data_IF_788398994372
#
_entry.id   IF_788398994372
#
_cell.length_a   1.000
_cell.length_b   1.000
_cell.length_c   1.000
_cell.angle_alpha   90.00
_cell.angle_beta   90.00
_cell.angle_gamma   90.00
#
_symmetry.space_group_name_H-M   'P 1'
#
loop_
_entity.id
_entity.type
_entity.pdbx_description
1 polymer ?
#
# COMPACT_ATOMS: atom_id res chain seq x y z
N UNK A 1 1.64 38.90 -10.04
CA UNK A 1 1.08 37.82 -11.13
C UNK A 1 1.94 36.31 -11.03
N UNK A 2 1.20 35.90 -10.01
CA UNK A 2 2.05 34.33 -9.67
C UNK A 2 1.91 33.31 -10.69
N UNK A 3 2.78 33.30 -10.75
CA UNK A 3 3.46 32.39 -11.49
C UNK A 3 2.48 30.90 -11.25
N UNK A 4 1.64 30.14 -12.71
CA UNK A 4 0.98 29.46 -11.83
C UNK A 4 1.61 28.16 -12.41
N UNK A 5 2.36 27.80 -11.18
CA UNK A 5 2.87 26.43 -10.76
C UNK A 5 2.01 25.04 -11.00
N UNK A 6 1.77 24.85 -12.20
CA UNK A 6 1.29 23.09 -12.66
C UNK A 6 2.35 22.32 -11.78
N UNK A 7 1.60 21.86 -10.51
CA UNK A 7 2.45 20.85 -9.96
C UNK A 7 2.06 19.66 -10.86
N UNK A 8 3.69 19.39 -11.67
CA UNK A 8 4.06 18.70 -12.31
C UNK A 8 3.30 17.50 -11.48
N UNK A 9 2.18 16.25 -12.16
CA UNK A 9 2.36 14.75 -10.85
C UNK A 9 3.65 14.37 -10.61
N UNK A 10 3.47 13.83 -9.57
CA UNK A 10 4.96 12.71 -9.24
C UNK A 10 4.96 11.71 -10.76
N UNK A 11 5.98 11.53 -11.50
CA UNK A 11 5.44 10.46 -12.16
C UNK A 11 5.54 9.05 -11.33
N UNK A 12 5.96 9.31 -9.86
CA UNK A 12 5.85 8.10 -9.10
C UNK A 12 4.59 8.29 -8.14
N UNK A 13 3.16 7.74 -8.45
CA UNK A 13 2.11 7.59 -8.45
C UNK A 13 1.70 6.17 -8.03
N UNK A 14 2.49 5.48 -7.56
CA UNK A 14 2.03 3.88 -6.63
C UNK A 14 3.15 3.93 -4.98
N UNK A 15 2.39 3.68 -4.52
CA UNK A 15 3.56 3.42 -3.13
C UNK A 15 4.03 1.75 -2.87
N UNK A 16 4.96 1.50 -3.11
CA UNK A 16 5.27 0.03 -2.37
C UNK A 16 5.62 0.37 -1.22
N UNK A 17 4.86 -0.56 -0.05
CA UNK A 17 4.37 -0.72 1.32
C UNK A 17 5.64 -1.72 1.88
N UNK A 18 6.45 -2.06 3.08
CA UNK A 18 6.66 -3.07 3.68
C UNK A 18 5.52 -4.01 3.95
N UNK A 19 5.29 -5.37 3.67
CA UNK A 19 3.98 -5.65 3.63
C UNK A 19 4.18 -7.13 4.19
N UNK A 20 4.62 -7.53 5.18
CA UNK A 20 4.67 -9.07 5.39
C UNK A 20 3.25 -9.27 6.41
N UNK A 21 2.64 -8.39 6.97
CA UNK A 21 1.32 -8.27 7.82
C UNK A 21 0.29 -7.90 6.74
N UNK A 22 0.66 -7.05 6.05
CA UNK A 22 -0.53 -6.14 4.89
C UNK A 22 -1.01 -6.72 3.78
N UNK A 23 -0.21 -7.57 3.36
CA UNK A 23 -0.60 -8.08 1.90
C UNK A 23 -1.35 -9.56 2.44
N UNK A 24 -1.46 -9.99 3.21
CA UNK A 24 -3.22 -10.98 3.45
C UNK A 24 -3.94 -10.10 3.97
N UNK A 25 -3.82 -8.86 5.05
CA UNK A 25 -4.95 -8.15 4.88
C UNK A 25 -5.68 -7.52 3.61
N UNK A 26 -4.69 -7.44 3.23
CA UNK A 26 -5.25 -6.36 2.25
C UNK A 26 -6.30 -7.83 0.81
N UNK A 27 -5.58 -8.82 0.88
CA UNK A 27 -6.64 -9.62 0.04
C UNK A 27 -7.51 -10.08 0.99
N UNK A 28 -7.57 -9.91 2.09
CA UNK A 28 -9.17 -10.90 3.12
C UNK A 28 -9.89 -9.49 3.20
N UNK A 29 -9.17 -7.87 3.49
CA UNK A 29 -9.95 -7.41 3.78
C UNK A 29 -10.27 -5.79 2.09
N UNK A 30 -9.09 -5.94 1.58
CA UNK A 30 -9.43 -5.32 0.60
C UNK A 30 -8.91 -3.82 1.16
N UNK A 31 -8.01 -3.63 2.04
CA UNK A 31 -7.65 -2.59 3.04
C UNK A 31 -6.12 -2.49 3.18
N UNK A 32 -6.16 -1.17 3.40
CA UNK A 32 -3.87 -1.32 4.13
C UNK A 32 -4.50 -0.69 5.24
N UNK A 33 -4.34 -1.29 6.34
CA UNK A 33 -4.14 -0.29 7.68
C UNK A 33 -3.06 -0.03 8.29
N UNK A 34 -2.29 1.05 8.72
CA UNK A 34 -1.48 1.64 9.66
C UNK A 34 -1.13 1.91 10.75
N UNK A 35 0.17 2.51 11.11
CA UNK A 35 -0.25 3.29 12.32
C UNK A 35 -0.98 4.96 11.86
N UNK A 36 -1.82 5.29 12.56
CA UNK A 36 -2.36 6.43 12.63
C UNK A 36 -2.06 7.84 12.23
N UNK A 37 -1.98 8.87 11.12
CA UNK A 37 -1.48 10.13 10.59
C UNK A 37 -0.11 9.43 9.99
N UNK A 38 -0.04 8.34 9.40
CA UNK A 38 1.32 7.65 8.64
C UNK A 38 1.37 8.67 7.26
N UNK A 39 1.89 9.86 7.48
CA UNK A 39 1.89 10.26 5.82
C UNK A 39 2.64 9.74 4.91
N UNK A 40 1.73 10.02 3.13
CA UNK A 40 1.78 9.76 2.34
C UNK A 40 2.04 10.34 1.11
N UNK A 41 2.56 10.75 0.13
CA UNK A 41 2.99 11.22 -0.80
C UNK A 41 1.54 11.40 -1.78
N UNK A 42 0.99 12.11 -2.64
CA UNK A 42 -0.32 11.77 -3.43
C UNK A 42 0.43 10.68 -4.16
N UNK A 43 -0.63 9.30 -4.12
CA UNK A 43 -0.46 8.44 -5.05
C UNK A 43 -1.70 7.65 -5.42
N UNK A 44 -2.28 6.95 -6.84
CA UNK A 44 -3.00 6.46 -6.70
C UNK A 44 -3.26 5.43 -6.55
N UNK A 45 -1.88 4.77 -6.28
CA UNK A 45 -2.38 3.01 -6.09
C UNK A 45 -1.07 2.66 -5.05
N UNK A 46 -1.90 1.31 -4.34
CA UNK A 46 -0.47 0.84 -3.81
C UNK A 46 -0.21 -0.66 -3.86
N UNK A 47 1.23 -1.08 -3.81
CA UNK A 47 1.57 -2.11 -3.89
C UNK A 47 2.16 -2.67 -2.83
N UNK A 48 2.40 -4.04 -2.46
CA UNK A 48 3.10 -4.66 -1.26
C UNK A 48 4.50 -5.65 -1.38
N UNK A 49 5.47 -5.26 -0.83
CA UNK A 49 6.80 -5.25 -0.80
C UNK A 49 6.50 -6.77 0.23
N UNK A 50 6.64 -8.02 0.14
CA UNK A 50 6.53 -9.21 0.96
C UNK A 50 7.43 -10.24 0.52
N UNK A 51 7.76 -11.11 1.31
CA UNK A 51 8.44 -12.38 1.41
C UNK A 51 9.65 -11.83 0.53
N UNK A 52 10.44 -11.05 -0.10
CA UNK A 52 12.06 -10.49 -0.35
C UNK A 52 11.10 -10.23 -1.89
N UNK A 53 10.34 -9.66 -1.74
CA UNK A 53 9.51 -9.54 -3.64
C UNK A 53 8.21 -8.43 -3.50
N UNK A 54 8.25 -7.47 -4.57
CA UNK A 54 6.57 -6.84 -4.47
C UNK A 54 5.49 -8.10 -5.44
N UNK A 55 4.33 -8.28 -4.53
CA UNK A 55 3.46 -8.84 -4.94
C UNK A 55 2.74 -8.09 -6.15
N UNK A 56 2.47 -9.49 -6.59
CA UNK A 56 1.15 -9.29 -8.18
C UNK A 56 0.18 -7.70 -8.30
N UNK A 57 -0.31 -7.76 -7.02
CA UNK A 57 -1.64 -7.28 -7.01
C UNK A 57 -1.02 -5.64 -6.61
N UNK A 58 -1.63 -4.48 -7.63
CA UNK A 58 -1.21 -3.22 -7.55
C UNK A 58 -2.83 -2.56 -7.30
N UNK A 59 -3.28 -2.84 -6.19
CA UNK A 59 -5.04 -1.97 -6.15
C UNK A 59 -4.68 -0.39 -6.36
N UNK A 60 -6.00 0.24 -6.56
CA UNK A 60 -6.25 1.71 -6.66
C UNK A 60 -6.55 2.06 -4.92
N UNK A 61 -6.09 3.00 -4.58
CA UNK A 61 -6.29 3.53 -3.65
C UNK A 61 -7.74 4.56 -3.79
N UNK A 62 -8.84 4.07 -2.65
CA UNK A 62 -9.89 4.12 -2.91
C UNK A 62 -10.48 5.90 -2.32
N UNK A 63 -9.99 7.13 -2.51
CA UNK A 63 -10.04 8.48 -2.02
C UNK A 63 -10.98 8.59 -1.04
N UNK A 64 -11.79 8.75 -1.30
CA UNK A 64 -13.32 8.83 -0.36
C UNK A 64 -13.41 7.77 0.55
N UNK A 65 -12.42 6.37 0.52
CA UNK A 65 -12.65 5.37 1.56
C UNK A 65 -10.81 5.86 2.44
N UNK A 66 -10.60 7.15 2.62
CA UNK A 66 -9.03 7.45 3.53
C UNK A 66 -9.53 7.70 4.43
N UNK A 67 -9.07 7.04 5.88
CA UNK A 67 -9.50 7.56 6.86
C UNK A 67 -8.27 8.10 7.77
N UNK A 68 -8.00 8.91 8.08
CA UNK A 68 -6.39 9.69 8.86
C UNK A 68 -6.46 8.74 10.17
N UNK A 69 -7.25 9.01 11.00
CA UNK A 69 -6.93 8.45 12.50
C UNK A 69 -8.61 7.54 12.73
N UNK A 70 -8.70 6.40 12.61
CA UNK A 70 -10.15 5.69 13.60
C UNK A 70 -9.87 5.18 14.54
N UNK A 71 -10.44 5.11 15.64
CA UNK A 71 -10.64 4.36 16.59
C UNK A 71 -11.75 3.27 16.25
N UNK A 72 -10.90 1.65 16.79
CA UNK A 72 -11.10 0.34 16.42
C UNK A 72 -11.95 0.05 17.38
N UNK A 73 -12.93 0.49 17.74
CA UNK A 73 -14.31 -0.32 18.44
C UNK A 73 -15.50 -0.68 17.84
N UNK A 74 -15.86 -1.94 18.41
CA UNK A 74 -16.81 -2.88 17.94
C UNK A 74 -18.01 -1.80 17.94
N UNK A 75 -18.97 -1.88 16.89
CA UNK A 75 -20.18 -1.03 16.57
C UNK A 75 -20.17 0.39 16.37
N UNK A 76 -18.70 1.01 16.42
CA UNK A 76 -18.65 2.53 16.68
C UNK A 76 -19.09 3.32 15.37
N UNK A 77 -18.22 2.40 14.27
CA UNK A 77 -18.54 2.93 12.90
C UNK A 77 -19.64 2.59 12.12
N UNK A 78 -20.18 3.04 11.41
CA UNK A 78 -21.24 2.31 10.09
C UNK A 78 -21.09 2.33 8.59
N UNK A 79 -21.49 1.48 7.76
CA UNK A 79 -21.23 0.78 6.81
C UNK A 79 -19.90 0.28 6.21
N UNK A 80 -19.13 0.60 5.08
CA UNK A 80 -17.91 -0.48 5.16
C UNK A 80 -17.04 -0.46 5.70
N UNK A 81 -16.64 0.91 6.43
CA UNK A 81 -15.56 1.88 7.55
C UNK A 81 -16.10 0.39 8.83
N UNK A 82 -17.12 0.14 9.28
CA UNK A 82 -17.76 -0.30 10.92
C UNK A 82 -17.76 -2.06 10.13
N UNK A 83 -18.12 -2.72 9.12
CA UNK A 83 -17.70 -3.93 8.72
C UNK A 83 -16.33 -3.97 8.95
N UNK A 84 -15.77 -3.66 8.31
CA UNK A 84 -14.03 -3.06 8.27
C UNK A 84 -13.65 -3.47 9.96
N UNK A 85 -13.89 -2.48 10.60
CA UNK A 85 -13.63 -2.79 11.56
C UNK A 85 -13.82 -3.55 12.96
N UNK A 86 -15.18 -3.83 12.78
CA UNK A 86 -16.05 -5.36 13.95
C UNK A 86 -15.19 -6.50 13.06
N UNK A 87 -15.01 -6.66 11.77
CA UNK A 87 -14.51 -8.17 11.16
C UNK A 87 -12.90 -8.08 11.31
N UNK A 88 -12.12 -6.91 11.69
CA UNK A 88 -10.91 -7.09 11.89
C UNK A 88 -10.46 -7.30 13.13
N UNK A 89 -11.17 -6.77 14.30
CA UNK A 89 -11.63 -6.81 15.56
C UNK A 89 -11.56 -8.43 15.82
N UNK A 90 -12.78 -8.75 15.26
CA UNK A 90 -13.46 -10.31 15.89
C UNK A 90 -12.00 -11.01 15.46
N UNK A 91 -11.65 -11.23 14.08
CA UNK A 91 -10.74 -12.08 13.79
C UNK A 91 -8.92 -11.43 14.36
N UNK A 92 -9.11 -11.05 15.52
CA UNK A 92 -7.86 -10.59 16.29
C UNK A 92 -6.97 -10.52 15.42
N UNK A 93 -6.84 -9.53 14.28
CA UNK A 93 -6.07 -8.85 13.44
C UNK A 93 -5.68 -7.20 14.36
N UNK A 94 -6.57 -6.44 14.57
CA UNK A 94 -6.49 -5.25 15.35
C UNK A 94 -6.93 -5.43 16.54
N UNK A 95 -6.37 -4.12 17.33
CA UNK A 95 -6.43 -4.35 19.14
C UNK A 95 -7.65 -3.41 19.00
N UNK A 96 -8.87 -3.70 20.14
CA UNK A 96 -9.83 -2.37 20.47
C UNK A 96 -9.44 -1.73 21.53
N UNK A 97 -9.77 -0.26 20.70
CA UNK A 97 -9.48 0.87 21.85
C UNK A 97 -8.75 1.73 20.88
N UNK A 98 -7.80 0.99 20.17
CA UNK A 98 -6.45 1.75 19.30
C UNK A 98 -6.70 2.47 18.42
N UNK A 99 -5.89 2.93 17.87
CA UNK A 99 -6.07 4.15 16.87
C UNK A 99 -5.33 3.62 15.41
N UNK A 100 -6.04 3.67 14.36
CA UNK A 100 -5.01 3.52 12.92
C UNK A 100 -5.75 4.49 11.99
N UNK A 101 -4.74 4.30 10.99
CA UNK A 101 -5.16 4.95 9.63
C UNK A 101 -5.48 3.90 8.68
N UNK A 102 -6.92 3.82 7.85
CA UNK A 102 -7.38 3.14 7.06
C UNK A 102 -7.35 3.60 5.62
N UNK A 103 -6.81 2.86 5.08
CA UNK A 103 -7.36 2.90 3.23
C UNK A 103 -7.98 1.95 2.50
N UNK A 104 -9.09 2.31 1.99
CA UNK A 104 -9.78 1.12 1.00
C UNK A 104 -9.00 1.47 -0.12
N UNK A 105 -8.72 0.35 -0.21
CA UNK A 105 -8.61 -0.49 -1.92
C UNK A 105 -9.23 -1.57 -3.05
N UNK A 106 -8.83 -0.92 -3.83
CA UNK A 106 -9.84 -1.66 -5.12
C UNK A 106 -9.74 -3.54 -4.59
N UNK A 107 -10.98 -4.12 -5.15
CA UNK A 107 -11.02 -5.81 -4.76
C UNK A 107 -9.58 -6.82 -5.57
N UNK A 108 -9.50 -7.64 -5.18
CA UNK A 108 -8.39 -8.21 -6.18
C UNK A 108 -8.94 -8.56 -7.46
N UNK A 109 -9.88 -9.17 -7.55
CA UNK A 109 -10.82 -9.31 -9.17
C UNK A 109 -10.97 -8.18 -10.02
N UNK A 110 -11.22 -6.97 -9.14
CA UNK A 110 -11.91 -5.86 -10.14
C UNK A 110 -10.99 -5.13 -11.21
N UNK A 111 -11.69 -4.54 -12.20
CA UNK A 111 -10.87 -3.95 -13.11
C UNK A 111 -10.11 -2.57 -12.74
N UNK A 112 -9.88 -2.23 -11.41
CA UNK A 112 -9.42 -1.16 -10.88
C UNK A 112 -7.81 -1.64 -10.36
N UNK A 113 -7.76 -2.76 -9.94
CA UNK A 113 -6.74 -3.36 -9.96
C UNK A 113 -5.86 -4.09 -10.94
N UNK A 114 -4.57 -3.82 -10.67
CA UNK A 114 -4.02 -4.41 -11.70
C UNK A 114 -2.94 -5.47 -11.20
N UNK A 115 -2.87 -6.52 -12.13
CA UNK A 115 -2.12 -7.72 -12.25
C UNK A 115 -0.93 -7.65 -12.53
N UNK A 116 0.03 -7.81 -11.94
CA UNK A 116 1.55 -7.94 -12.59
C UNK A 116 2.05 -9.09 -13.41
N UNK A 117 0.96 -10.20 -12.91
CA UNK A 117 1.43 -11.61 -13.26
C UNK A 117 1.91 -12.12 -13.13
N UNK A 118 3.39 -11.62 -11.96
CA UNK A 118 4.05 -12.19 -11.41
C UNK A 118 4.55 -11.46 -10.76
N UNK A 119 5.44 -12.43 -9.29
CA UNK A 119 6.21 -11.21 -8.42
C UNK A 119 7.22 -10.73 -8.90
N UNK A 120 7.78 -9.43 -8.63
CA UNK A 120 8.63 -9.11 -8.49
C UNK A 120 10.02 -9.43 -7.81
N UNK A 121 10.84 -10.36 -7.68
CA UNK A 121 11.68 -10.71 -6.96
C UNK A 121 12.67 -9.34 -6.38
N UNK A 122 13.51 -9.35 -5.32
CA UNK A 122 14.24 -8.54 -4.83
C UNK A 122 15.76 -8.58 -4.80
N UNK A 123 16.23 -7.85 -5.66
CA UNK A 123 17.98 -8.17 -5.75
C UNK A 123 18.92 -7.37 -5.39
N UNK A 124 18.54 -6.22 -4.53
CA UNK A 124 19.27 -5.38 -3.86
C UNK A 124 20.06 -5.83 -2.91
N UNK A 125 21.86 -5.42 -3.02
CA UNK A 125 22.59 -6.07 -2.03
C UNK A 125 23.31 -4.81 -1.42
N UNK A 126 23.83 -5.16 -0.30
CA UNK A 126 24.63 -3.98 0.37
C UNK A 126 26.15 -4.41 -0.30
N UNK A 127 27.23 -3.42 -0.24
CA UNK A 127 28.57 -4.05 -0.73
C UNK A 127 28.98 -5.04 -0.05
N UNK A 128 28.64 -5.37 1.04
CA UNK A 128 28.87 -6.61 1.58
C UNK A 128 28.04 -7.86 0.97
N UNK A 129 27.70 -8.25 0.25
CA UNK A 129 26.62 -9.05 -0.38
C UNK A 129 25.52 -9.19 0.35
N UNK A 130 25.08 -8.66 1.05
CA UNK A 130 24.06 -9.24 1.80
C UNK A 130 22.62 -8.31 1.33
N UNK A 131 21.51 -9.17 1.63
CA UNK A 131 20.28 -8.51 0.91
C UNK A 131 19.72 -7.56 1.59
N UNK A 132 19.42 -6.39 0.90
CA UNK A 132 18.95 -5.63 0.94
C UNK A 132 17.22 -5.28 0.68
N UNK A 133 16.87 -4.82 2.04
CA UNK A 133 15.33 -4.34 1.40
C UNK A 133 15.11 -3.59 0.99
N UNK A 134 13.69 -3.69 -0.38
CA UNK A 134 13.67 -2.59 -1.42
C UNK A 134 12.93 -1.49 -0.85
N UNK A 135 11.75 -1.76 0.38
CA UNK A 135 11.18 -0.58 0.64
C UNK A 135 11.54 0.56 1.78
N UNK A 136 12.34 -0.07 2.51
CA UNK A 136 12.84 1.08 3.93
C UNK A 136 11.72 1.36 4.59
N UNK A 137 10.83 0.75 5.13
CA UNK A 137 9.31 1.01 5.29
C UNK A 137 8.36 1.39 4.34
N UNK A 138 8.71 2.22 3.28
CA UNK A 138 7.58 2.73 1.76
C UNK A 138 8.47 3.09 1.34
N UNK A 139 8.33 2.69 -0.13
CA UNK A 139 9.26 3.54 -1.01
C UNK A 139 8.36 4.20 -2.65
N UNK A 140 7.83 4.85 -3.14
CA UNK A 140 7.36 5.62 -4.26
C UNK A 140 8.21 5.62 -5.59
N UNK A 141 7.33 4.55 -6.95
CA UNK A 141 7.79 4.40 -8.13
C UNK A 141 6.87 4.61 -9.12
N UNK A 142 6.94 5.04 -10.03
CA UNK A 142 6.28 5.27 -11.58
C UNK A 142 5.31 3.53 -11.55
N UNK A 143 3.81 3.80 -11.92
CA UNK A 143 3.55 2.45 -12.28
C UNK A 143 3.69 1.74 -13.28
N UNK A 144 4.46 2.68 -14.65
CA UNK A 144 4.33 2.46 -16.24
C UNK A 144 6.02 1.73 -15.83
N UNK A 145 6.78 1.94 -14.47
CA UNK A 145 7.93 1.42 -14.66
C UNK A 145 7.56 -0.01 -13.40
N UNK A 146 6.92 -0.14 -12.93
CA UNK A 146 5.85 -0.96 -12.27
C UNK A 146 6.02 -2.56 -12.85
N UNK A 147 5.17 -2.38 -13.63
CA UNK A 147 4.40 -3.09 -15.15
C UNK A 147 5.75 -3.75 -16.03
N UNK A 148 6.64 -3.18 -16.10
CA UNK A 148 8.05 -3.63 -16.85
C UNK A 148 9.04 -4.45 -16.34
N UNK A 149 9.02 -3.94 -14.63
CA UNK A 149 10.39 -4.38 -14.03
C UNK A 149 10.05 -6.10 -13.68
N UNK A 150 11.38 -6.71 -14.15
CA UNK A 150 11.44 -8.02 -13.79
C UNK A 150 11.93 -8.33 -12.30
N UNK A 151 12.80 -7.67 -11.73
CA UNK A 151 13.72 -7.33 -10.36
C UNK A 151 13.54 -5.82 -10.15
N UNK A 152 13.63 -5.60 -8.14
CA UNK A 152 13.56 -4.34 -7.55
C UNK A 152 15.03 -3.48 -8.30
N UNK A 153 15.91 -3.96 -8.69
CA UNK A 153 16.83 -3.46 -9.06
C UNK A 153 16.23 -2.43 -10.50
N UNK A 154 15.49 -2.55 -11.14
CA UNK A 154 14.94 -2.18 -12.20
C UNK A 154 14.08 -0.96 -11.52
N UNK A 155 13.45 -0.86 -10.42
CA UNK A 155 12.85 0.42 -9.78
C UNK A 155 13.40 1.51 -9.51
N UNK A 156 15.24 0.77 -8.99
CA UNK A 156 15.51 2.08 -8.44
C UNK A 156 16.40 3.12 -9.51
N UNK A 157 16.48 4.27 -9.31
CA UNK A 157 17.32 5.09 -10.07
C UNK A 157 18.37 4.46 -10.19
N UNK A 158 19.39 4.28 -10.69
CA UNK A 158 20.98 4.17 -10.77
C UNK A 158 21.66 5.90 -10.47
#
# INVERSE_FOLDING_TARGET
MMLNEKLIASENNVVIVAARGAWPMYKQYHAYICQPERSFQRVHRMGFYADGAIQPLVPRIIEKHVYERVEFRCGLHRGVLGDLVDKTLSDGKQREGQFYKVMFLSDPGSNDTHDLENTIPNDLTTETGRTWAFTLSQRYVSFDRLKRAKRTSDLVVQ
#
